data_IF_138628365137
#
_entry.id   IF_138628365137
#
_cell.length_a   1.000
_cell.length_b   1.000
_cell.length_c   1.000
_cell.angle_alpha   90.00
_cell.angle_beta   90.00
_cell.angle_gamma   90.00
#
_symmetry.space_group_name_H-M   'P 1'
#
loop_
_entity.id
_entity.type
_entity.pdbx_description
1 polymer ?
#
# COMPACT_ATOMS: atom_id res chain seq x y z
N UNK A 1 48.64 7.30 43.77
CA UNK A 1 47.16 7.11 43.05
C UNK A 1 46.60 6.98 41.86
N UNK A 2 46.46 5.90 41.77
CA UNK A 2 45.92 5.01 40.24
C UNK A 2 44.67 5.63 39.79
N UNK A 3 44.84 5.48 38.29
CA UNK A 3 43.72 5.21 37.46
C UNK A 3 44.11 4.48 35.89
N UNK A 4 43.97 3.21 35.62
CA UNK A 4 44.03 2.62 34.63
C UNK A 4 42.44 2.56 34.40
N UNK A 5 42.25 2.56 33.06
CA UNK A 5 41.17 1.90 32.45
C UNK A 5 41.25 1.54 31.01
N UNK A 6 41.25 0.35 30.89
CA UNK A 6 41.32 -0.80 29.81
C UNK A 6 39.48 -0.43 29.76
N UNK A 7 39.35 -0.50 28.34
CA UNK A 7 38.00 -0.72 27.79
C UNK A 7 38.31 -1.51 26.24
N UNK A 8 39.32 -2.46 25.99
CA UNK A 8 38.60 -3.55 25.08
C UNK A 8 37.25 -3.63 24.39
N UNK A 9 37.01 -3.80 23.00
CA UNK A 9 36.17 -4.68 22.72
C UNK A 9 34.56 -4.46 22.37
N UNK A 10 34.13 -4.25 21.30
CA UNK A 10 33.28 -5.03 20.86
C UNK A 10 32.51 -4.24 19.23
N UNK A 11 33.44 -5.42 18.32
CA UNK A 11 32.62 -6.13 17.21
C UNK A 11 31.44 -4.60 16.58
N UNK A 12 31.95 -4.41 14.99
CA UNK A 12 30.92 -4.07 14.45
C UNK A 12 30.17 -5.34 13.96
N UNK A 13 28.83 -5.30 13.87
CA UNK A 13 28.53 -6.27 12.85
C UNK A 13 28.43 -5.75 11.81
N UNK A 14 28.96 -6.42 10.60
CA UNK A 14 28.61 -6.51 9.27
C UNK A 14 27.61 -6.83 9.19
N UNK A 15 26.66 -5.56 8.59
CA UNK A 15 25.38 -5.65 8.00
C UNK A 15 25.46 -6.36 6.57
N UNK A 16 25.33 -7.73 6.83
CA UNK A 16 25.17 -8.35 5.61
C UNK A 16 23.72 -8.39 5.05
N UNK A 17 23.82 -8.31 3.23
CA UNK A 17 22.46 -7.52 2.80
C UNK A 17 22.00 -9.08 2.87
N UNK A 18 20.61 -9.28 3.79
CA UNK A 18 20.11 -10.24 2.98
C UNK A 18 19.00 -10.57 2.02
N UNK A 19 19.59 -11.04 1.32
CA UNK A 19 18.86 -11.05 -0.05
C UNK A 19 17.78 -12.40 0.22
N UNK A 20 16.68 -11.43 1.08
CA UNK A 20 15.02 -12.41 1.08
C UNK A 20 14.65 -11.76 -0.36
N UNK A 21 14.37 -13.18 -1.31
CA UNK A 21 13.37 -12.86 -2.26
C UNK A 21 12.06 -12.25 -2.02
N UNK A 22 11.77 -11.90 -2.54
CA UNK A 22 10.22 -10.96 -2.26
C UNK A 22 9.11 -12.50 -3.73
N UNK A 23 8.72 -13.20 -2.40
CA UNK A 23 7.90 -14.02 -2.96
C UNK A 23 6.50 -13.24 -3.63
N UNK A 24 6.42 -13.66 -4.91
CA UNK A 24 4.88 -12.74 -5.47
C UNK A 24 3.93 -13.74 -4.88
N UNK A 25 2.92 -13.23 -4.06
CA UNK A 25 2.19 -13.44 -3.69
C UNK A 25 0.99 -13.03 -4.39
N UNK A 26 0.08 -14.15 -5.82
CA UNK A 26 -0.41 -13.55 -6.53
C UNK A 26 -1.64 -14.13 -5.67
N UNK A 27 -2.64 -12.91 -5.29
CA UNK A 27 -3.72 -12.98 -4.08
C UNK A 27 -5.19 -13.66 -5.75
N UNK A 28 -5.34 -14.50 -6.37
CA UNK A 28 -6.40 -14.26 -7.36
C UNK A 28 -7.21 -14.29 -6.27
N UNK A 29 -8.18 -13.15 -6.81
CA UNK A 29 -9.47 -12.78 -6.40
C UNK A 29 -10.32 -12.70 -7.49
N UNK A 30 -10.70 -14.43 -6.97
CA UNK A 30 -11.78 -14.43 -7.69
C UNK A 30 -13.22 -13.84 -7.53
N UNK A 31 -13.98 -13.07 -8.14
CA UNK A 31 -14.97 -12.33 -8.03
C UNK A 31 -15.87 -12.76 -8.91
N UNK A 32 -17.09 -13.31 -8.90
CA UNK A 32 -18.22 -13.25 -9.77
C UNK A 32 -18.52 -14.72 -10.91
N UNK A 33 -19.64 -15.09 -10.62
CA UNK A 33 -20.44 -15.91 -11.80
C UNK A 33 -21.27 -17.17 -11.26
N UNK A 34 -22.45 -16.73 -10.49
CA UNK A 34 -23.65 -17.53 -10.63
C UNK A 34 -23.78 -18.31 -11.89
N UNK A 35 -23.36 -19.11 -12.56
CA UNK A 35 -23.98 -19.91 -14.08
C UNK A 35 -24.75 -20.82 -13.91
N UNK A 36 -26.02 -21.48 -14.35
CA UNK A 36 -26.79 -22.05 -13.85
C UNK A 36 -25.77 -23.83 -14.88
N UNK A 37 -25.90 -24.48 -13.99
CA UNK A 37 -25.42 -25.94 -14.78
C UNK A 37 -27.12 -26.06 -15.24
N UNK A 38 -26.34 -26.35 -16.90
CA UNK A 38 -27.30 -27.48 -17.41
C UNK A 38 -26.25 -28.46 -18.48
N UNK A 39 -26.68 -29.73 -17.71
CA UNK A 39 -26.02 -30.72 -18.46
C UNK A 39 -26.89 -31.57 -19.19
N UNK A 40 -26.19 -31.54 -20.55
CA UNK A 40 -26.40 -32.96 -21.28
C UNK A 40 -25.60 -32.97 -22.35
N UNK A 41 -25.03 -34.21 -22.11
CA UNK A 41 -23.76 -35.13 -22.73
C UNK A 41 -25.11 -36.03 -24.34
N UNK A 42 -24.12 -36.16 -25.03
CA UNK A 42 -22.84 -36.18 -25.79
C UNK A 42 -23.16 -37.00 -27.26
N UNK A 43 -22.04 -35.91 -28.53
CA UNK A 43 -22.50 -36.09 -29.61
C UNK A 43 -21.01 -36.12 -30.21
N UNK A 44 -20.59 -37.24 -30.70
CA UNK A 44 -19.60 -37.65 -31.81
C UNK A 44 -18.50 -36.89 -32.19
N UNK A 45 -17.60 -37.45 -32.79
CA UNK A 45 -16.24 -37.09 -33.20
C UNK A 45 -15.96 -36.54 -34.40
N UNK A 46 -14.99 -35.32 -34.49
CA UNK A 46 -14.25 -35.29 -35.44
C UNK A 46 -12.84 -34.92 -35.62
N UNK A 47 -11.90 -35.80 -35.87
CA UNK A 47 -10.23 -35.43 -35.34
C UNK A 47 -9.74 -34.88 -36.72
N UNK A 48 -10.41 -33.87 -37.05
CA UNK A 48 -9.73 -32.90 -38.22
C UNK A 48 -9.78 -31.69 -38.21
N UNK A 49 -9.34 -30.72 -37.24
CA UNK A 49 -8.69 -29.40 -37.18
C UNK A 49 -7.72 -28.99 -35.89
N UNK A 50 -6.72 -29.24 -35.72
CA UNK A 50 -5.31 -28.80 -35.19
C UNK A 50 -4.31 -27.77 -35.68
N UNK A 51 -4.84 -26.37 -36.30
CA UNK A 51 -3.83 -25.35 -35.68
C UNK A 51 -4.13 -24.58 -34.65
N UNK A 52 -3.62 -24.08 -34.37
CA UNK A 52 -2.80 -22.87 -32.79
C UNK A 52 -2.38 -23.53 -31.83
N UNK A 53 -1.13 -24.28 -31.46
CA UNK A 53 -0.70 -23.82 -30.58
C UNK A 53 -0.05 -22.47 -30.88
N UNK A 54 -1.46 -21.48 -30.88
CA UNK A 54 -1.37 -19.86 -30.35
C UNK A 54 -1.27 -19.82 -29.14
N UNK A 55 0.01 -19.30 -27.95
CA UNK A 55 -0.02 -18.34 -27.63
C UNK A 55 -1.32 -17.97 -26.70
N UNK A 56 -1.41 -18.32 -25.68
CA UNK A 56 -2.39 -17.67 -24.57
C UNK A 56 -1.00 -16.48 -24.33
N UNK A 57 -0.36 -15.92 -25.11
CA UNK A 57 0.06 -14.32 -24.59
C UNK A 57 -1.11 -13.99 -23.32
N UNK A 58 -0.81 -14.43 -22.28
CA UNK A 58 -1.65 -13.39 -20.74
C UNK A 58 -1.04 -12.31 -21.12
N UNK A 59 -1.91 -11.54 -21.84
CA UNK A 59 -1.78 -10.08 -22.26
C UNK A 59 -1.88 -9.40 -20.57
N UNK A 60 -0.37 -8.96 -20.60
CA UNK A 60 0.37 -7.92 -19.45
C UNK A 60 -0.46 -7.33 -19.38
N UNK A 61 -2.06 -7.49 -18.62
CA UNK A 61 -2.99 -6.65 -18.20
C UNK A 61 -1.93 -5.65 -17.05
N UNK A 62 -1.68 -3.97 -17.80
CA UNK A 62 -1.31 -2.87 -16.97
C UNK A 62 -1.21 -3.05 -15.80
N UNK A 63 -0.53 -3.69 -14.83
CA UNK A 63 -1.16 -3.62 -13.71
C UNK A 63 -1.19 -2.33 -12.52
N UNK A 64 -2.92 -2.46 -12.18
CA UNK A 64 -3.09 -1.20 -11.87
C UNK A 64 -1.98 0.03 -11.34
N UNK A 65 -2.16 1.02 -10.89
CA UNK A 65 -1.12 1.68 -10.44
C UNK A 65 -1.69 1.77 -9.10
N UNK A 66 -2.55 1.62 -9.02
CA UNK A 66 -3.32 1.35 -6.94
C UNK A 66 -2.64 0.49 -6.59
N UNK A 67 -2.64 -0.93 -7.34
CA UNK A 67 -1.97 -1.93 -6.87
C UNK A 67 -0.23 -1.66 -6.59
N UNK A 68 0.25 -1.05 -7.37
CA UNK A 68 2.11 -1.33 -7.07
C UNK A 68 2.22 0.24 -5.88
N UNK A 69 0.64 1.16 -5.97
CA UNK A 69 1.15 2.06 -5.11
C UNK A 69 1.00 1.73 -3.29
N UNK A 70 -0.18 0.69 -3.03
CA UNK A 70 -0.61 0.05 -1.79
C UNK A 70 0.99 -1.26 -1.48
N UNK A 71 1.60 -1.93 -2.30
CA UNK A 71 2.24 -2.55 -2.45
C UNK A 71 3.54 -1.82 -2.00
N UNK A 72 3.90 -0.89 -2.61
CA UNK A 72 5.25 0.35 -2.47
C UNK A 72 4.96 0.76 -0.66
N UNK A 73 3.52 0.60 -0.03
CA UNK A 73 3.02 1.08 0.94
C UNK A 73 3.97 -0.05 1.82
N UNK A 74 3.25 -1.13 2.09
CA UNK A 74 3.78 -2.60 2.56
C UNK A 74 5.01 -2.31 2.64
N UNK A 75 6.02 -2.48 2.10
CA UNK A 75 7.29 -3.13 1.12
C UNK A 75 8.16 -1.78 2.44
N UNK A 76 7.46 -0.54 2.24
CA UNK A 76 8.37 0.41 2.78
C UNK A 76 7.67 0.63 4.38
N UNK A 77 6.52 0.21 4.74
CA UNK A 77 6.39 -0.25 6.30
C UNK A 77 7.15 -1.58 6.49
N UNK A 78 7.39 -2.19 5.76
CA UNK A 78 8.11 -3.47 6.15
C UNK A 78 9.74 -3.30 6.49
N UNK A 79 10.35 -2.43 5.50
CA UNK A 79 11.99 -1.84 6.10
C UNK A 79 11.99 -0.54 6.71
N UNK A 80 10.79 -0.31 7.11
CA UNK A 80 11.07 0.62 7.98
C UNK A 80 11.03 0.04 9.49
N UNK A 81 10.76 -1.76 9.53
CA UNK A 81 10.46 -2.58 10.86
C UNK A 81 8.89 -2.33 11.65
N UNK A 82 8.24 -1.40 11.28
CA UNK A 82 7.26 -1.04 11.87
C UNK A 82 6.17 -2.13 11.75
N UNK A 83 6.18 -3.19 11.29
CA UNK A 83 5.14 -3.98 10.88
C UNK A 83 5.45 -5.39 11.62
N UNK A 84 3.77 -5.63 12.06
CA UNK A 84 4.29 -6.77 13.34
C UNK A 84 4.64 -7.75 12.75
N UNK A 85 4.92 -8.55 12.97
CA UNK A 85 5.63 -10.00 12.36
C UNK A 85 4.68 -10.63 11.25
N UNK A 86 5.71 -11.32 10.06
CA UNK A 86 4.95 -11.81 9.08
C UNK A 86 4.10 -13.00 9.44
N UNK A 87 2.57 -13.53 8.83
CA UNK A 87 2.26 -14.30 9.01
C UNK A 87 1.15 -14.58 10.65
N UNK A 88 1.15 -13.52 10.84
CA UNK A 88 0.41 -13.06 12.10
C UNK A 88 -0.85 -12.67 11.97
N UNK A 89 -1.64 -12.68 12.33
CA UNK A 89 -3.59 -12.22 11.94
C UNK A 89 -3.34 -11.09 12.07
N UNK A 90 -2.09 -10.26 12.75
CA UNK A 90 -2.33 -9.13 13.05
C UNK A 90 -1.63 -8.03 11.39
N UNK A 91 -0.51 -8.86 10.78
CA UNK A 91 0.30 -8.54 9.54
C UNK A 91 -1.19 -8.90 8.42
N UNK A 92 -1.78 -9.97 8.74
CA UNK A 92 -2.49 -9.78 7.32
C UNK A 92 -3.77 -9.32 7.56
N UNK A 93 -4.39 -8.45 8.75
CA UNK A 93 -5.03 -7.52 8.98
C UNK A 93 -4.65 -6.13 8.27
N UNK A 94 -3.35 -5.72 9.39
CA UNK A 94 -2.75 -4.65 8.61
C UNK A 94 -2.78 -4.85 6.37
N UNK A 95 -2.44 -5.56 5.80
CA UNK A 95 -1.98 -5.79 4.96
C UNK A 95 -3.62 -5.69 3.79
N UNK A 96 -4.81 -6.10 4.55
CA UNK A 96 -6.29 -5.81 4.23
C UNK A 96 -6.31 -4.59 4.21
N UNK A 97 -6.39 -4.00 5.57
CA UNK A 97 -6.55 -2.35 5.52
C UNK A 97 -5.83 -1.26 4.42
N UNK A 98 -4.75 -1.75 4.69
CA UNK A 98 -3.87 -1.21 3.54
C UNK A 98 -4.39 -0.91 1.92
N UNK A 99 -4.56 -2.35 1.81
CA UNK A 99 -4.99 -1.74 0.62
C UNK A 99 -6.77 -1.54 -0.32
N UNK A 100 -7.50 -1.76 1.49
CA UNK A 100 -9.00 -1.29 0.93
C UNK A 100 -8.86 0.52 1.22
N UNK A 101 -7.55 1.50 1.95
CA UNK A 101 -7.34 2.41 2.34
C UNK A 101 -7.32 3.23 0.98
N UNK A 102 -6.57 2.33 -0.20
CA UNK A 102 -5.95 3.00 -1.31
C UNK A 102 -7.47 2.86 -2.47
N UNK A 103 -8.39 1.94 -2.10
CA UNK A 103 -9.54 2.10 -2.56
C UNK A 103 -11.04 3.26 -2.00
N UNK A 104 -10.21 3.89 -0.60
CA UNK A 104 -11.02 4.72 -0.30
C UNK A 104 -10.75 5.68 -0.86
N UNK A 105 -9.06 6.13 -1.06
CA UNK A 105 -8.79 7.10 -1.59
C UNK A 105 -8.86 7.75 -3.03
N UNK A 106 -9.18 6.16 -3.70
CA UNK A 106 -9.25 6.50 -5.04
C UNK A 106 -10.58 6.63 -5.88
N UNK A 107 -11.19 6.30 -4.75
CA UNK A 107 -12.90 5.68 -5.54
C UNK A 107 -13.85 6.71 -4.66
N UNK A 108 -13.72 6.78 -3.30
CA UNK A 108 -14.69 7.17 -2.49
C UNK A 108 -15.74 8.95 -3.04
N UNK A 109 -16.44 8.94 -2.87
CA UNK A 109 -16.96 10.30 -3.42
C UNK A 109 -17.53 10.72 -1.77
N UNK A 110 -17.33 10.32 -0.80
CA UNK A 110 -17.59 10.65 0.36
C UNK A 110 -17.10 12.28 0.35
N UNK A 111 -17.91 13.58 0.97
CA UNK A 111 -17.18 14.66 1.52
C UNK A 111 -16.46 14.51 2.31
N UNK A 112 -15.95 14.31 3.17
CA UNK A 112 -15.84 14.24 4.46
C UNK A 112 -14.15 13.28 4.11
N UNK A 113 -13.80 12.83 3.14
CA UNK A 113 -13.13 11.64 2.93
C UNK A 113 -12.15 13.14 1.89
N UNK A 114 -12.77 13.29 0.89
CA UNK A 114 -12.25 14.22 0.17
C UNK A 114 -11.98 15.36 1.08
N UNK A 115 -12.66 15.86 1.78
CA UNK A 115 -12.13 17.19 2.35
C UNK A 115 -10.89 17.36 3.23
N UNK A 116 -11.31 16.06 4.33
CA UNK A 116 -10.01 15.57 4.83
C UNK A 116 -8.62 15.62 3.79
N UNK A 117 -8.93 14.80 2.93
CA UNK A 117 -7.54 14.79 1.65
C UNK A 117 -6.94 15.97 1.29
N UNK A 118 -7.98 16.85 1.47
CA UNK A 118 -7.96 18.43 0.57
C UNK A 118 -7.07 19.06 1.85
N UNK A 119 -7.69 18.89 3.16
CA UNK A 119 -7.03 19.85 4.09
C UNK A 119 -5.65 19.27 4.35
N UNK A 120 -4.98 18.09 4.10
CA UNK A 120 -3.90 17.40 4.34
C UNK A 120 -3.27 18.16 3.22
N UNK A 121 -3.39 18.21 2.30
CA UNK A 121 -2.73 19.03 0.88
C UNK A 121 -2.51 20.40 0.98
N UNK A 122 -3.86 21.13 1.53
CA UNK A 122 -4.01 22.63 1.49
C UNK A 122 -2.58 23.57 2.27
N UNK A 123 -2.29 22.85 3.39
CA UNK A 123 -0.62 23.61 4.45
C UNK A 123 0.52 23.32 2.69
N UNK A 124 0.72 22.62 1.92
CA UNK A 124 1.78 22.56 1.18
C UNK A 124 1.61 23.09 -0.40
N UNK A 125 0.26 22.73 -0.44
CA UNK A 125 0.08 23.18 -1.86
C UNK A 125 -1.14 24.15 -2.23
N UNK A 126 -1.71 24.40 -1.61
CA UNK A 126 -2.93 25.49 -1.36
C UNK A 126 -3.47 25.68 -2.55
N UNK A 127 -4.30 26.54 -3.45
CA UNK A 127 -5.35 26.48 -4.43
C UNK A 127 -4.93 25.18 -5.19
N UNK A 128 -3.56 24.38 -5.56
CA UNK A 128 -3.52 23.12 -5.96
C UNK A 128 -3.82 21.72 -5.14
N UNK A 129 -4.25 21.99 -4.32
CA UNK A 129 -4.92 20.53 -3.49
C UNK A 129 -5.72 19.73 -4.21
N UNK A 130 -6.80 20.86 -4.60
CA UNK A 130 -7.87 19.80 -5.32
C UNK A 130 -7.52 19.13 -6.59
N UNK A 131 -6.33 19.51 -7.45
CA UNK A 131 -5.90 18.72 -8.27
C UNK A 131 -5.20 17.79 -8.09
N UNK A 132 -3.97 17.94 -6.69
CA UNK A 132 -3.21 16.42 -6.17
C UNK A 132 -4.12 15.58 -5.83
N UNK A 133 -5.69 15.85 -4.95
CA UNK A 133 -6.71 15.22 -5.06
C UNK A 133 -6.73 14.44 -6.13
N UNK A 134 -7.20 15.31 -6.90
CA UNK A 134 -7.46 14.29 -8.51
C UNK A 134 -6.62 13.52 -8.73
N UNK A 135 -5.14 14.15 -9.06
CA UNK A 135 -3.81 12.96 -9.18
C UNK A 135 -3.71 11.72 -8.44
N UNK A 136 -4.01 11.62 -7.32
CA UNK A 136 -4.41 10.58 -6.20
C UNK A 136 -5.36 9.28 -6.58
N UNK A 137 -6.27 10.37 -7.42
CA UNK A 137 -7.09 9.00 -7.76
C UNK A 137 -6.91 8.19 -9.46
N UNK A 138 -5.76 8.54 -9.81
CA UNK A 138 -5.80 8.10 -11.11
C UNK A 138 -3.42 7.44 -10.71
N UNK A 139 -2.95 8.08 -10.02
CA UNK A 139 -1.60 7.65 -9.80
C UNK A 139 -1.27 6.40 -8.51
N UNK A 140 -2.51 6.46 -7.76
CA UNK A 140 -2.66 5.95 -6.35
C UNK A 140 -1.25 7.08 -5.07
N UNK A 141 -1.07 6.75 -4.47
CA UNK A 141 -0.23 6.64 -3.01
C UNK A 141 0.94 7.59 -3.57
N UNK A 142 1.60 8.96 -3.33
CA UNK A 142 2.63 9.40 -3.33
C UNK A 142 3.25 9.56 -1.81
N UNK A 143 4.68 9.19 -1.67
CA UNK A 143 5.07 9.55 -0.10
C UNK A 143 4.81 10.82 0.03
N UNK A 144 4.61 11.53 -0.62
CA UNK A 144 4.06 13.65 0.26
C UNK A 144 3.06 13.18 0.47
N UNK A 145 2.18 12.38 -0.04
CA UNK A 145 0.35 12.05 0.08
C UNK A 145 0.14 11.66 1.48
N UNK A 146 1.13 10.31 1.58
CA UNK A 146 0.71 9.50 2.83
C UNK A 146 1.54 10.42 3.91
N UNK A 147 2.81 11.14 3.80
CA UNK A 147 2.92 11.79 5.10
C UNK A 147 2.17 12.66 5.63
N UNK A 148 1.78 13.65 4.45
CA UNK A 148 0.54 15.10 4.77
C UNK A 148 -0.99 14.29 5.09
N UNK A 149 -1.61 13.07 5.14
CA UNK A 149 -2.34 12.48 5.39
C UNK A 149 -2.35 12.18 6.88
N UNK A 150 -1.14 11.32 6.97
CA UNK A 150 0.07 11.36 8.20
C UNK A 150 0.12 12.29 9.52
N UNK A 151 0.13 13.67 9.07
CA UNK A 151 0.56 14.99 9.47
C UNK A 151 -1.59 15.22 9.97
N UNK A 152 -2.06 15.47 8.88
CA UNK A 152 -3.59 15.73 8.73
C UNK A 152 -4.19 14.94 9.99
N UNK A 153 -3.67 13.76 10.10
CA UNK A 153 -4.53 12.81 10.85
C UNK A 153 -4.59 12.78 12.39
N UNK A 154 -3.06 13.65 12.37
CA UNK A 154 -2.49 13.80 14.33
C UNK A 154 -2.75 15.07 14.52
N UNK A 155 -3.63 15.98 13.76
CA UNK A 155 -3.79 17.36 14.24
C UNK A 155 -5.31 17.34 14.77
N UNK A 156 -6.01 16.39 14.13
CA UNK A 156 -7.52 16.39 14.21
C UNK A 156 -7.74 15.57 15.53
N UNK A 157 -9.21 15.66 16.00
CA UNK A 157 -9.46 15.32 16.91
C UNK A 157 -10.01 14.19 16.87
N UNK A 158 -10.64 13.20 18.10
CA UNK A 158 -10.83 12.15 17.53
C UNK A 158 -12.50 12.21 16.64
N UNK A 159 -13.14 13.27 17.73
CA UNK A 159 -14.46 13.85 16.98
C UNK A 159 -14.38 14.05 15.52
N UNK A 160 -13.63 14.85 15.04
CA UNK A 160 -13.34 15.55 13.74
C UNK A 160 -12.73 14.25 13.02
N UNK A 161 -12.43 13.29 13.41
CA UNK A 161 -12.06 12.42 12.90
C UNK A 161 -13.11 11.21 12.26
N UNK A 162 -14.23 11.11 13.39
CA UNK A 162 -15.28 10.08 13.77
C UNK A 162 -16.38 10.55 12.61
N UNK A 163 -15.83 11.72 11.68
CA UNK A 163 -17.27 12.08 10.13
C UNK A 163 -16.39 11.23 9.39
N UNK A 164 -15.48 10.66 9.29
CA UNK A 164 -14.93 9.95 8.39
C UNK A 164 -15.06 8.50 7.91
N UNK A 165 -16.04 7.76 9.02
CA UNK A 165 -16.55 6.31 9.25
C UNK A 165 -17.70 6.19 8.11
N UNK A 166 -18.50 7.11 7.90
CA UNK A 166 -19.45 7.12 6.60
C UNK A 166 -19.13 6.53 5.28
N UNK A 167 -17.90 7.50 5.28
CA UNK A 167 -16.57 7.14 3.74
C UNK A 167 -16.03 5.86 3.92
N UNK A 168 -15.37 4.94 5.01
CA UNK A 168 -15.15 4.30 5.20
C UNK A 168 -15.80 2.73 5.40
N UNK A 169 -17.00 3.34 5.97
CA UNK A 169 -17.94 2.15 5.47
C UNK A 169 -18.22 1.26 4.78
N UNK A 170 -18.10 1.73 2.79
CA UNK A 170 -18.83 0.95 2.00
C UNK A 170 -17.42 0.00 1.90
N UNK A 171 -16.06 0.23 2.37
CA UNK A 171 -14.91 -0.22 1.88
C UNK A 171 -14.44 -1.43 2.99
N UNK A 172 -15.56 -1.43 4.04
CA UNK A 172 -15.65 -2.08 5.42
C UNK A 172 -14.22 -1.89 6.35
N UNK A 173 -14.51 -0.55 6.04
CA UNK A 173 -12.93 0.37 7.08
C UNK A 173 -13.50 0.82 8.40
N UNK A 174 -13.29 1.02 9.07
CA UNK A 174 -13.02 1.72 10.23
C UNK A 174 -12.14 3.22 10.42
N UNK A 175 -12.25 4.07 11.55
CA UNK A 175 -11.34 4.95 11.93
C UNK A 175 -10.76 4.69 12.72
N UNK A 176 -10.24 3.48 13.50
CA UNK A 176 -9.18 3.11 14.43
C UNK A 176 -8.44 2.50 13.44
N UNK A 177 -8.87 1.90 12.48
CA UNK A 177 -7.84 1.06 11.01
C UNK A 177 -7.24 2.17 10.78
N UNK A 178 -8.11 3.83 10.53
CA UNK A 178 -7.39 4.53 9.72
C UNK A 178 -6.30 5.04 10.36
N UNK A 179 -6.39 5.52 11.64
CA UNK A 179 -5.54 6.06 12.90
C UNK A 179 -3.95 4.77 13.47
N UNK A 180 -4.58 3.61 12.84
CA UNK A 180 -3.55 2.31 13.07
C UNK A 180 -2.97 3.17 11.49
N UNK A 181 -3.40 3.20 10.53
CA UNK A 181 -2.76 2.93 9.57
C UNK A 181 -1.74 4.55 9.38
N UNK A 182 -1.91 5.40 9.61
CA UNK A 182 -1.58 6.65 9.70
C UNK A 182 -0.19 6.92 10.43
N UNK A 183 -0.42 5.84 12.13
CA UNK A 183 0.37 5.74 12.61
C UNK A 183 1.28 4.76 12.27
N UNK A 184 1.61 3.60 11.61
CA UNK A 184 2.10 3.36 10.89
C UNK A 184 3.26 4.12 9.92
N UNK A 185 2.78 5.01 9.27
CA UNK A 185 3.22 5.78 8.30
C UNK A 185 4.03 6.74 9.09
N UNK A 186 3.72 7.44 10.48
CA UNK A 186 4.51 8.40 11.08
C UNK A 186 5.68 7.20 11.58
N UNK A 187 5.55 6.31 12.38
CA UNK A 187 6.62 5.25 12.96
C UNK A 187 7.13 4.92 11.92
N UNK A 188 6.67 5.02 10.73
CA UNK A 188 8.39 4.32 9.39
C UNK A 188 9.10 5.83 9.32
N UNK A 189 8.89 7.03 8.80
CA UNK A 189 9.01 8.09 8.90
C UNK A 189 10.41 8.32 9.96
N UNK A 190 9.92 8.11 11.14
CA UNK A 190 10.53 8.07 12.20
C UNK A 190 11.80 7.51 12.15
N UNK A 191 11.49 6.22 12.11
CA UNK A 191 12.36 4.75 11.68
C UNK A 191 13.45 5.30 10.97
N UNK A 192 12.91 6.08 9.77
CA UNK A 192 14.40 5.83 8.52
C UNK A 192 14.76 7.26 8.88
N UNK A 193 14.54 8.65 9.60
CA UNK A 193 15.35 9.72 9.99
C UNK A 193 15.79 9.24 11.01
N UNK A 194 15.73 8.27 11.95
CA UNK A 194 16.98 7.98 13.09
C UNK A 194 18.53 7.08 12.14
N UNK A 195 17.86 6.50 11.13
CA UNK A 195 18.93 6.23 10.26
C UNK A 195 19.53 6.98 9.03
N UNK A 196 18.69 7.71 8.97
CA UNK A 196 19.43 9.03 8.12
C UNK A 196 18.85 9.19 6.81
N UNK A 197 18.03 8.40 6.86
CA UNK A 197 16.83 7.98 5.54
C UNK A 197 15.77 8.68 5.48
N UNK A 198 15.28 9.14 4.19
CA UNK A 198 14.24 10.14 4.10
C UNK A 198 12.99 8.86 3.36
N UNK A 199 12.02 8.92 4.28
CA UNK A 199 10.26 8.19 4.07
C UNK A 199 10.29 8.28 2.44
N UNK A 200 10.48 9.18 1.93
CA UNK A 200 9.99 9.82 0.38
C UNK A 200 10.99 8.65 -0.42
N UNK A 201 12.63 9.11 -0.20
CA UNK A 201 13.50 8.19 -0.67
C UNK A 201 13.24 6.65 -1.01
N UNK A 202 12.55 6.12 0.10
CA UNK A 202 12.56 4.55 0.41
C UNK A 202 10.96 4.42 -0.58
N UNK A 203 9.78 5.10 -0.52
CA UNK A 203 8.86 4.62 -0.73
C UNK A 203 8.78 4.85 -2.24
N UNK A 204 9.66 6.26 -3.00
CA UNK A 204 9.96 5.76 -4.39
C UNK A 204 10.63 5.19 -5.06
N UNK A 205 11.75 4.26 -4.31
CA UNK A 205 12.22 2.77 -4.59
C UNK A 205 11.53 1.79 -4.99
N UNK A 206 10.63 1.97 -3.83
CA UNK A 206 9.79 0.85 -3.89
C UNK A 206 8.93 0.82 -5.17
N UNK A 207 8.21 1.64 -4.78
CA UNK A 207 6.94 2.24 -5.93
C UNK A 207 7.69 1.59 -7.98
N UNK A 208 8.74 2.29 -7.79
CA UNK A 208 9.43 2.05 -9.06
C UNK A 208 9.59 0.11 -9.49
N UNK A 209 9.42 -0.36 -8.26
CA UNK A 209 9.95 -2.47 -8.23
C UNK A 209 8.69 -2.48 -8.40
N UNK A 210 7.38 -2.14 -8.01
CA UNK A 210 6.07 -2.50 -7.92
C UNK A 210 4.92 -1.96 -9.41
N UNK A 211 4.14 -3.00 -9.84
CA UNK A 211 3.63 -3.00 -11.09
C UNK A 211 2.77 -1.60 -11.27
N UNK A 212 2.69 -1.44 -12.74
CA UNK A 212 2.35 -0.13 -12.81
C UNK A 212 3.13 1.30 -12.46
N UNK A 213 4.34 0.78 -12.52
CA UNK A 213 5.11 2.07 -12.20
C UNK A 213 5.58 3.02 -13.30
N UNK A 214 5.48 2.40 -15.26
CA UNK A 214 5.66 2.99 -15.94
C UNK A 214 4.72 4.12 -16.63
N UNK A 215 3.73 3.58 -15.55
CA UNK A 215 2.39 4.59 -16.82
C UNK A 215 1.94 5.98 -15.71
N UNK A 216 2.86 6.39 -15.17
CA UNK A 216 2.70 7.94 -14.30
C UNK A 216 3.88 8.55 -14.44
#
# INVERSE_FOLDING_TARGET
>A
MPAMLLFLRCLSPVLQPSAYIINSFLVSLVLGGLVPSVQAAPALADPAKNPVLTQTSRSAKTASPHIGSAMAVLATLQDAGVLPPEGTPEANHIIRFVIQFQSVFTKSDDPAVQEFARQALAHRYGDQAADIVGNLRTTGWTADILERLSDEEARQSSESLHTLAQGFAPFNLSVEEFHRFMQLVRDARQAFRTRGLEFQHIFSSRRKEMPGAESS
#
